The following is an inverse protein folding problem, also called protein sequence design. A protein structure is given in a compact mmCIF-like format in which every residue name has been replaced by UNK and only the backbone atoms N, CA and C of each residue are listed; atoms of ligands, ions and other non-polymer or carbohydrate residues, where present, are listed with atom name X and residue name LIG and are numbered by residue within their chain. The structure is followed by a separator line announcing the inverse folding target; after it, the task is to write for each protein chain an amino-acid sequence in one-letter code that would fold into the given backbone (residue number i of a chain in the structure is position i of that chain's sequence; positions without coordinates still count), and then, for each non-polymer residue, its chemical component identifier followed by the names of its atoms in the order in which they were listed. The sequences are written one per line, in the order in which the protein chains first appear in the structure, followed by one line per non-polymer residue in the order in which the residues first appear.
data_IF_496201099165
#
_entry.id   IF_496201099165
#
_cell.length_a   1.000
_cell.length_b   1.000
_cell.length_c   1.000
_cell.angle_alpha   90.00
_cell.angle_beta   90.00
_cell.angle_gamma   90.00
#
_symmetry.space_group_name_H-M   'P 1'
#
loop_
_entity.id
_entity.type
_entity.pdbx_description
1 polymer ?
#
# COMPACT_ATOMS: atom_id res chain seq x y z
N UNK A 1 23.54 -7.45 14.42
CA UNK A 1 23.38 -8.15 13.32
C UNK A 1 23.84 -10.26 13.95
N UNK A 2 24.48 -9.82 15.05
CA UNK A 2 24.65 -11.11 15.83
C UNK A 2 23.71 -12.40 16.17
N UNK A 3 22.42 -11.89 16.28
CA UNK A 3 21.50 -12.54 16.54
C UNK A 3 20.97 -13.29 15.27
N UNK A 4 20.83 -12.02 14.63
CA UNK A 4 19.80 -13.22 13.17
C UNK A 4 20.97 -13.75 12.37
N UNK A 5 22.44 -13.57 12.22
CA UNK A 5 23.23 -14.43 11.46
C UNK A 5 23.67 -15.80 12.74
N UNK A 6 23.38 -16.16 14.14
CA UNK A 6 22.87 -16.93 14.95
C UNK A 6 21.78 -17.82 14.59
N UNK A 7 20.50 -17.32 14.16
CA UNK A 7 19.50 -17.90 13.66
C UNK A 7 19.86 -18.43 11.77
N UNK A 8 20.28 -17.73 11.59
CA UNK A 8 20.68 -18.49 10.06
C UNK A 8 21.62 -19.43 9.76
N UNK A 9 22.66 -19.55 10.73
CA UNK A 9 23.42 -20.69 11.53
C UNK A 9 22.79 -21.84 11.88
N UNK A 10 21.90 -21.70 12.93
CA UNK A 10 20.79 -22.98 13.23
C UNK A 10 20.02 -23.46 12.53
N UNK A 11 19.87 -22.46 11.18
CA UNK A 11 18.34 -22.81 10.65
C UNK A 11 19.07 -23.45 9.24
N UNK A 12 20.37 -23.75 9.33
CA UNK A 12 21.39 -23.83 8.16
C UNK A 12 21.12 -23.46 6.45
N UNK A 13 20.51 -21.86 6.63
CA UNK A 13 20.18 -21.06 5.61
C UNK A 13 21.74 -20.65 5.11
N UNK A 14 22.51 -21.32 4.32
CA UNK A 14 23.72 -20.84 3.54
C UNK A 14 23.77 -20.05 2.33
N UNK A 15 22.27 -19.56 1.45
CA UNK A 15 21.39 -19.33 0.89
C UNK A 15 21.10 -18.13 0.93
N UNK A 16 20.79 -17.24 2.23
CA UNK A 16 21.11 -16.22 2.51
C UNK A 16 22.45 -15.52 3.45
N UNK A 17 22.04 -13.71 2.59
CA UNK A 17 23.28 -13.25 2.81
C UNK A 17 21.86 -11.80 3.87
N UNK A 18 22.96 -11.81 4.97
CA UNK A 18 22.63 -10.71 5.71
C UNK A 18 23.69 -9.12 5.75
N UNK A 19 23.18 -8.09 5.36
CA UNK A 19 23.41 -6.96 5.28
C UNK A 19 23.07 -6.20 6.01
N UNK A 20 23.81 -4.89 6.98
CA UNK A 20 23.20 -4.33 7.57
C UNK A 20 23.34 -3.11 7.07
N UNK A 21 22.68 -2.19 7.25
CA UNK A 21 22.58 -0.43 6.48
C UNK A 21 20.97 -0.51 6.88
N UNK A 22 20.97 1.23 6.02
CA UNK A 22 19.65 1.82 5.80
C UNK A 22 19.56 1.60 4.59
N UNK A 23 18.06 2.17 4.29
CA UNK A 23 17.90 1.62 3.07
C UNK A 23 17.98 2.65 1.86
N UNK A 24 18.83 3.55 1.69
CA UNK A 24 19.57 4.24 1.04
C UNK A 24 21.20 3.95 0.92
N UNK A 25 21.85 3.06 1.84
CA UNK A 25 23.19 2.37 1.49
C UNK A 25 22.68 0.91 1.51
N UNK A 26 22.37 0.83 0.46
CA UNK A 26 22.36 -1.06 -0.27
C UNK A 26 23.31 -1.64 -0.64
N UNK A 27 24.81 -0.77 -0.92
CA UNK A 27 25.84 -0.84 -1.41
C UNK A 27 25.41 -1.14 -2.99
N UNK A 28 26.66 -1.67 -3.76
CA UNK A 28 26.52 -1.57 -5.40
C UNK A 28 25.70 -2.85 -5.64
N UNK A 29 24.51 -2.66 -5.89
CA UNK A 29 23.39 -3.62 -6.21
C UNK A 29 24.04 -4.00 -7.96
N UNK A 30 24.23 -5.32 -8.56
CA UNK A 30 24.79 -5.32 -9.39
C UNK A 30 23.02 -5.44 -10.34
N UNK A 31 22.97 -4.97 -11.77
CA UNK A 31 22.22 -4.99 -12.44
C UNK A 31 21.46 -6.26 -13.09
N UNK A 32 20.11 -6.01 -12.98
CA UNK A 32 19.23 -6.57 -13.54
C UNK A 32 19.53 -8.29 -12.32
N UNK A 33 20.02 -8.27 -10.94
CA UNK A 33 19.90 -9.01 -10.46
C UNK A 33 18.99 -9.84 -9.23
N UNK A 34 18.46 -9.20 -9.19
CA UNK A 34 16.97 -9.93 -8.49
C UNK A 34 15.61 -9.53 -9.78
N UNK A 35 15.13 -11.00 -9.27
CA UNK A 35 13.57 -11.10 -9.85
C UNK A 35 12.39 -10.36 -8.79
N UNK A 36 12.89 -10.30 -7.64
CA UNK A 36 11.63 -9.55 -6.67
C UNK A 36 12.64 -8.44 -5.62
N UNK A 37 12.08 -7.43 -4.92
CA UNK A 37 12.48 -7.05 -3.74
C UNK A 37 11.05 -6.65 -3.39
N UNK A 38 11.34 -7.35 -1.55
CA UNK A 38 10.52 -6.88 -1.09
C UNK A 38 10.91 -5.67 0.33
N UNK A 39 10.07 -4.61 0.49
CA UNK A 39 10.10 -3.66 1.45
C UNK A 39 8.71 -3.73 2.01
N UNK A 40 8.70 -4.49 3.45
CA UNK A 40 7.94 -4.88 4.11
C UNK A 40 7.70 -4.42 5.39
N UNK A 41 6.89 -3.38 5.70
CA UNK A 41 6.51 -2.61 7.13
C UNK A 41 7.73 -1.72 7.72
N UNK A 42 8.37 -1.02 6.73
CA UNK A 42 9.44 -0.15 6.60
C UNK A 42 9.22 1.08 6.29
N UNK A 43 8.56 1.28 5.21
CA UNK A 43 8.22 2.69 4.75
C UNK A 43 7.48 3.61 5.40
N UNK A 44 7.33 3.34 6.42
CA UNK A 44 6.86 3.80 7.36
C UNK A 44 8.05 5.00 8.14
N UNK A 45 8.85 4.27 8.27
CA UNK A 45 9.83 5.03 8.73
C UNK A 45 10.96 5.38 8.54
N UNK A 46 10.17 6.38 6.93
CA UNK A 46 10.88 7.04 5.61
C UNK A 46 10.83 8.31 6.47
N UNK A 47 11.88 9.54 6.14
CA UNK A 47 11.63 10.31 6.24
C UNK A 47 10.80 11.16 5.38
N UNK A 48 10.61 11.12 4.67
CA UNK A 48 9.90 11.70 3.45
C UNK A 48 9.35 10.98 1.96
N UNK A 49 8.76 11.40 1.07
CA UNK A 49 8.61 10.83 0.03
C UNK A 49 10.12 10.91 -0.97
N UNK A 50 10.80 11.85 -1.03
CA UNK A 50 12.28 11.98 -1.81
C UNK A 50 13.28 11.23 -1.19
N UNK A 51 13.08 10.67 0.24
CA UNK A 51 13.78 9.67 0.40
C UNK A 51 13.44 7.98 -0.37
N UNK A 52 12.16 8.19 -0.39
CA UNK A 52 11.80 7.00 -1.06
C UNK A 52 11.30 6.52 -2.51
N UNK A 53 11.70 8.18 -3.37
CA UNK A 53 12.04 7.92 -4.48
C UNK A 53 13.44 7.91 -4.70
N UNK A 54 14.17 8.57 -4.26
CA UNK A 54 15.67 7.61 -4.35
C UNK A 54 16.45 6.27 -4.04
N UNK A 55 15.62 5.66 -2.68
CA UNK A 55 15.20 4.16 -2.61
C UNK A 55 14.61 3.58 -3.73
N UNK A 56 13.68 3.79 -4.35
CA UNK A 56 13.72 3.19 -5.76
C UNK A 56 13.94 3.12 -6.86
N UNK A 57 14.72 4.68 -6.86
CA UNK A 57 15.58 5.25 -8.01
C UNK A 57 17.06 4.28 -8.09
N UNK A 58 17.68 3.78 -6.71
CA UNK A 58 18.57 3.04 -6.48
C UNK A 58 17.56 1.27 -6.42
N UNK A 59 17.01 0.35 -6.50
CA UNK A 59 16.31 -0.36 -6.83
C UNK A 59 15.75 -0.68 -8.08
N UNK A 60 15.57 0.00 -9.17
CA UNK A 60 15.23 -0.17 -10.18
C UNK A 60 15.90 -0.62 -11.23
N UNK A 61 17.15 0.04 -11.20
CA UNK A 61 18.43 -0.98 -11.82
C UNK A 61 18.84 -2.12 -11.23
N UNK A 62 18.48 -2.76 -10.26
CA UNK A 62 18.78 -3.92 -9.85
C UNK A 62 18.12 -5.12 -10.11
N UNK A 63 16.51 -4.55 -10.35
CA UNK A 63 15.57 -5.45 -10.51
C UNK A 63 15.97 -6.11 -11.84
N UNK A 64 15.71 -7.71 -12.52
CA UNK A 64 15.61 -7.74 -13.82
C UNK A 64 14.63 -7.37 -14.39
N UNK A 65 14.38 -7.37 -16.24
CA UNK A 65 12.79 -7.26 -16.85
C UNK A 65 12.18 -8.03 -16.21
N UNK A 66 10.66 -7.47 -15.99
CA UNK A 66 9.78 -8.12 -15.77
C UNK A 66 9.71 -8.87 -14.00
N UNK A 67 11.11 -8.45 -13.68
CA UNK A 67 10.56 -8.62 -12.03
C UNK A 67 10.11 -7.45 -11.38
N UNK A 68 9.89 -7.70 -10.02
CA UNK A 68 8.70 -7.39 -9.26
C UNK A 68 9.47 -6.53 -7.79
N UNK A 69 8.81 -4.92 -7.30
CA UNK A 69 9.07 -4.66 -5.94
C UNK A 69 7.98 -4.70 -5.07
N UNK A 70 7.78 -5.57 -4.30
CA UNK A 70 7.00 -5.47 -3.36
C UNK A 70 6.70 -4.57 -2.07
N UNK A 71 6.09 -3.35 -2.17
CA UNK A 71 6.12 -2.31 -0.99
C UNK A 71 4.41 -2.84 0.14
N UNK A 72 5.18 -3.59 1.34
CA UNK A 72 3.92 -4.02 1.88
C UNK A 72 3.87 -3.13 3.26
N UNK A 73 2.54 -3.74 3.37
CA UNK A 73 1.82 -2.84 4.54
C UNK A 73 2.23 -0.84 4.95
N UNK A 74 1.54 -0.52 3.42
CA UNK A 74 1.84 0.88 3.51
C UNK A 74 0.60 1.40 4.45
N UNK A 75 0.55 2.45 5.15
CA UNK A 75 0.06 3.41 5.70
C UNK A 75 -0.84 4.31 4.76
N UNK A 76 -2.12 4.34 4.59
CA UNK A 76 -3.03 5.55 3.62
C UNK A 76 -3.48 6.62 4.43
N UNK A 77 -2.24 7.31 3.54
CA UNK A 77 -2.80 8.80 4.03
C UNK A 77 -4.25 9.06 3.85
N UNK A 78 -4.99 8.70 2.72
CA UNK A 78 -6.37 9.38 2.57
C UNK A 78 -7.39 8.77 3.41
N UNK A 79 -6.91 7.96 4.35
CA UNK A 79 -7.72 7.03 5.49
C UNK A 79 -7.30 7.64 6.76
N UNK A 80 -6.25 8.58 6.71
CA UNK A 80 -5.78 8.65 8.03
C UNK A 80 -7.02 9.42 9.25
N UNK A 81 -7.49 10.28 8.94
CA UNK A 81 -8.30 11.07 9.88
C UNK A 81 -9.47 9.67 9.78
N UNK A 82 -10.20 9.43 9.12
CA UNK A 82 -11.03 7.86 9.58
C UNK A 82 -10.40 7.07 10.79
N UNK A 83 -9.02 6.61 10.76
CA UNK A 83 -7.82 5.82 11.57
C UNK A 83 -8.34 6.43 12.59
N UNK A 84 -7.24 8.11 12.17
CA UNK A 84 -7.85 8.43 14.26
C UNK A 84 -8.90 8.55 14.57
N UNK A 85 -9.84 8.59 13.55
CA UNK A 85 -11.48 8.98 14.53
C UNK A 85 -11.83 7.85 14.91
N UNK A 86 -11.49 6.06 14.40
CA UNK A 86 -11.81 5.17 14.90
C UNK A 86 -11.17 4.84 16.38
N UNK A 87 -9.86 5.25 16.46
CA UNK A 87 -8.84 5.28 17.72
C UNK A 87 -9.67 5.54 18.49
N UNK A 88 -9.91 7.39 18.67
CA UNK A 88 -10.58 7.99 19.70
C UNK A 88 -12.40 7.53 20.25
N UNK A 89 -12.66 7.17 18.94
CA UNK A 89 -13.97 6.59 19.17
C UNK A 89 -13.94 5.38 20.41
N UNK A 90 -13.30 4.23 19.43
CA UNK A 90 -12.45 2.77 20.61
C UNK A 90 -12.11 3.25 22.21
N UNK A 91 -11.86 4.73 22.31
CA UNK A 91 -11.17 5.00 23.62
C UNK A 91 -12.62 5.80 24.58
N UNK A 92 -13.49 6.17 23.46
CA UNK A 92 -14.39 6.50 24.35
C UNK A 92 -15.55 5.61 24.79
N UNK A 93 -15.50 4.44 24.53
CA UNK A 93 -16.39 3.64 24.95
C UNK A 93 -18.07 3.90 25.17
N UNK A 94 -18.41 4.07 26.18
CA UNK A 94 -19.68 4.83 26.33
C UNK A 94 -20.14 5.72 26.80
N UNK A 95 -18.62 6.56 26.99
CA UNK A 95 -18.81 7.95 26.94
C UNK A 95 -19.26 8.93 26.49
N UNK A 96 -20.12 9.91 26.36
CA UNK A 96 -20.80 10.87 25.72
C UNK A 96 -19.86 12.22 25.38
N UNK A 97 -19.61 12.22 24.76
CA UNK A 97 -18.41 13.94 24.49
C UNK A 97 -19.39 14.80 23.48
N UNK A 98 -19.18 16.05 23.63
CA UNK A 98 -18.91 17.04 22.52
C UNK A 98 -18.59 16.40 21.38
N UNK A 99 -18.80 17.00 20.34
CA UNK A 99 -18.53 16.98 18.81
C UNK A 99 -16.91 17.80 18.73
N UNK A 100 -17.31 18.94 19.37
CA UNK A 100 -16.07 19.86 19.45
C UNK A 100 -14.95 19.10 20.09
N UNK A 101 -15.58 18.39 21.29
CA UNK A 101 -13.99 17.67 22.31
C UNK A 101 -13.80 16.60 21.22
N UNK A 102 -14.31 16.13 20.18
CA UNK A 102 -14.07 15.05 19.48
C UNK A 102 -13.35 15.52 18.88
N UNK A 103 -13.61 16.61 17.64
CA UNK A 103 -12.93 17.21 16.61
C UNK A 103 -11.54 17.30 17.38
N UNK A 104 -11.14 18.12 18.54
CA UNK A 104 -10.09 18.64 18.93
C UNK A 104 -9.25 17.14 19.47
N UNK A 105 -9.63 16.15 19.62
CA UNK A 105 -8.53 15.32 19.93
C UNK A 105 -8.18 15.04 19.00
N UNK A 106 -9.09 14.26 17.57
CA UNK A 106 -8.48 14.11 16.43
C UNK A 106 -7.20 14.93 16.02
N UNK A 107 -7.74 16.43 15.92
CA UNK A 107 -7.01 17.62 15.34
C UNK A 107 -5.54 17.33 15.92
N UNK A 108 -5.38 16.94 16.94
CA UNK A 108 -4.19 17.23 18.41
C UNK A 108 -3.85 15.69 17.90
N UNK A 109 -4.71 14.79 17.68
CA UNK A 109 -3.55 13.18 17.16
C UNK A 109 -2.99 13.73 15.49
N UNK A 110 -4.09 13.76 14.57
CA UNK A 110 -3.17 13.98 13.66
C UNK A 110 -2.21 14.79 13.24
N UNK A 111 -1.92 16.16 14.58
CA UNK A 111 -0.68 17.00 14.69
C UNK A 111 0.48 15.62 15.05
N UNK A 112 0.36 14.79 15.68
CA UNK A 112 1.14 14.11 16.42
C UNK A 112 1.79 12.69 15.72
N UNK A 113 0.77 12.23 14.51
CA UNK A 113 1.56 11.51 13.70
C UNK A 113 2.71 11.86 13.05
N UNK A 114 3.83 10.83 13.04
CA UNK A 114 5.08 10.73 13.02
C UNK A 114 5.31 10.25 11.89
N UNK A 115 4.90 9.00 11.80
CA UNK A 115 4.88 7.88 10.66
C UNK A 115 4.75 8.17 8.91
N UNK A 116 5.17 8.10 8.20
CA UNK A 116 5.13 8.48 6.86
C UNK A 116 4.36 7.53 6.41
N UNK A 117 3.12 8.00 5.97
CA UNK A 117 1.72 7.71 5.43
C UNK A 117 1.95 8.02 3.67
N UNK A 118 1.26 7.62 3.00
CA UNK A 118 1.24 7.68 1.31
C UNK A 118 -0.53 7.65 0.70
N UNK A 119 -0.45 8.33 -0.11
CA UNK A 119 -2.07 8.33 -0.44
C UNK A 119 -1.78 7.51 -1.99
N UNK A 120 -2.66 6.28 -2.35
CA UNK A 120 -2.43 5.50 -3.79
C UNK A 120 -1.91 5.89 -4.39
N UNK A 121 -2.70 7.55 -4.89
CA UNK A 121 -2.34 8.44 -5.62
C UNK A 121 -0.84 8.53 -6.32
N UNK A 122 -0.04 8.52 -5.37
CA UNK A 122 1.20 8.39 -5.61
C UNK A 122 1.88 7.30 -6.08
N UNK A 123 1.74 6.41 -5.54
CA UNK A 123 1.94 4.85 -6.47
C UNK A 123 1.52 5.01 -7.91
N UNK A 124 0.44 5.06 -7.85
CA UNK A 124 -0.55 5.10 -8.88
C UNK A 124 0.46 6.41 -10.65
N UNK A 125 1.07 7.41 -10.23
CA UNK A 125 2.11 8.33 -10.73
C UNK A 125 3.01 7.79 -10.88
N UNK A 126 3.88 6.41 -10.34
CA UNK A 126 5.58 6.48 -10.36
C UNK A 126 5.17 6.26 -11.51
N UNK A 127 4.67 4.95 -12.72
CA UNK A 127 4.76 4.93 -14.41
C UNK A 127 5.15 6.43 -15.07
N UNK A 128 4.87 7.36 -14.96
CA UNK A 128 4.76 8.59 -15.70
C UNK A 128 6.58 8.98 -14.76
N UNK A 129 6.55 8.61 -13.99
CA UNK A 129 8.41 9.57 -13.59
C UNK A 129 9.36 8.59 -13.45
N UNK A 130 9.11 7.04 -13.43
CA UNK A 130 9.86 6.30 -13.97
C UNK A 130 9.45 5.21 -15.28
N UNK A 131 9.52 5.13 -16.34
CA UNK A 131 9.00 4.90 -17.37
C UNK A 131 9.35 3.10 -17.47
N UNK A 132 10.31 3.08 -16.53
CA UNK A 132 11.10 1.15 -16.80
C UNK A 132 9.48 0.80 -15.83
N UNK A 133 8.62 1.24 -14.90
CA UNK A 133 7.50 0.47 -14.04
C UNK A 133 6.40 0.59 -15.04
N UNK A 134 6.13 -0.75 -15.67
CA UNK A 134 4.92 -1.06 -16.64
C UNK A 134 3.53 -1.26 -15.98
N UNK A 135 3.51 -1.52 -14.72
CA UNK A 135 2.28 -1.70 -13.87
C UNK A 135 2.71 -1.67 -12.50
N UNK A 136 1.66 -0.78 -11.82
CA UNK A 136 1.05 -0.68 -10.72
C UNK A 136 0.27 -1.12 -10.08
N UNK A 137 0.68 -2.21 -9.46
CA UNK A 137 -0.90 -2.68 -8.65
C UNK A 137 -1.29 -2.10 -7.11
N UNK A 138 -2.42 -1.73 -7.07
CA UNK A 138 -2.83 -1.11 -5.59
C UNK A 138 -3.58 -2.20 -5.01
N UNK A 139 -3.82 -2.63 -4.09
CA UNK A 139 -4.28 -3.62 -3.25
C UNK A 139 -4.18 -3.70 -1.56
N UNK A 140 -5.46 -3.71 -1.41
CA UNK A 140 -6.25 -3.82 -0.42
C UNK A 140 -6.05 -5.39 0.60
N UNK A 141 -5.65 -4.93 2.02
CA UNK A 141 -5.28 -6.39 2.53
C UNK A 141 -6.72 -7.29 2.31
N UNK A 142 -6.36 -8.65 2.44
CA UNK A 142 -7.23 -9.60 2.34
C UNK A 142 -7.18 -10.20 3.86
N UNK A 143 -8.17 -10.25 3.98
CA UNK A 143 -8.38 -10.96 5.46
C UNK A 143 -10.04 -10.85 6.10
N UNK A 144 -10.37 -11.22 7.28
CA UNK A 144 -11.16 -10.79 8.13
C UNK A 144 -11.11 -10.53 9.61
N UNK A 145 -11.37 -9.26 9.78
CA UNK A 145 -11.09 -8.33 10.84
C UNK A 145 -11.19 -7.40 11.14
N UNK A 146 -11.63 -6.51 12.11
CA UNK A 146 -11.42 -4.93 12.02
C UNK A 146 -10.40 -4.13 12.75
N UNK A 147 -9.44 -4.98 12.34
CA UNK A 147 -7.87 -4.31 13.09
C UNK A 147 -7.24 -3.29 12.29
N UNK A 148 -6.74 -2.38 13.14
CA UNK A 148 -5.78 -1.32 12.21
C UNK A 148 -4.92 -1.82 10.70
N UNK A 149 -4.48 -2.81 10.73
CA UNK A 149 -3.82 -3.18 9.70
C UNK A 149 -4.26 -4.05 8.16
N UNK A 150 -5.94 -4.33 8.58
CA UNK A 150 -6.55 -5.15 7.62
C UNK A 150 -7.38 -3.17 6.72
N UNK A 151 -7.78 -2.62 7.88
CA UNK A 151 -8.70 -1.55 7.60
C UNK A 151 -7.63 -0.20 6.31
N UNK A 152 -6.80 -0.23 7.13
CA UNK A 152 -5.94 1.44 7.12
C UNK A 152 -4.79 1.56 6.23
N UNK A 153 -4.44 0.09 5.88
CA UNK A 153 -3.24 -0.09 5.35
C UNK A 153 -3.07 -0.75 4.04
N UNK A 154 -2.23 -0.68 2.59
CA UNK A 154 -2.32 -1.38 1.75
C UNK A 154 -1.27 -2.32 0.97
N UNK A 155 -1.04 -2.75 0.43
CA UNK A 155 -0.12 -3.25 -0.62
C UNK A 155 0.23 -2.32 -2.00
N UNK A 156 1.18 -2.75 -2.52
CA UNK A 156 1.86 -2.08 -3.76
C UNK A 156 3.02 -3.04 -4.43
N UNK A 157 2.38 -3.23 -5.43
CA UNK A 157 3.53 -4.42 -6.24
C UNK A 157 3.76 -3.34 -7.51
N UNK A 158 4.73 -3.07 -7.89
CA UNK A 158 5.95 -2.78 -8.85
C UNK A 158 6.23 -3.58 -9.96
N UNK A 159 5.89 -3.73 -11.04
CA UNK A 159 6.31 -4.13 -12.15
C UNK A 159 7.14 -3.44 -13.03
N UNK A 160 8.66 -3.91 -13.33
CA UNK A 160 9.01 -3.44 -14.09
C UNK A 160 9.21 -3.97 -15.52
N UNK A 161 8.61 -3.16 -16.21
CA UNK A 161 8.61 -3.46 -17.91
C UNK A 161 9.54 -4.58 -18.16
N UNK A 162 9.21 -5.83 -19.03
CA UNK A 162 10.13 -6.86 -19.96
C UNK A 162 9.47 -6.38 -21.37
N UNK A 163 10.58 -6.01 -21.98
CA UNK A 163 11.04 -5.58 -23.40
C UNK A 163 9.88 -6.38 -24.06
N UNK A 164 10.15 -7.83 -24.06
CA UNK A 164 10.18 -8.98 -24.96
C UNK A 164 8.74 -9.53 -24.42
N UNK A 165 8.00 -8.76 -23.36
CA UNK A 165 6.73 -9.63 -23.20
C UNK A 165 5.95 -8.42 -23.78
N UNK A 166 4.89 -8.96 -24.91
CA UNK A 166 3.55 -7.93 -25.67
C UNK A 166 2.54 -7.10 -23.49
N UNK A 167 2.98 -5.98 -24.43
CA UNK A 167 2.04 -4.92 -22.94
C UNK A 167 0.75 -5.29 -22.89
N UNK A 168 0.22 -5.88 -22.20
CA UNK A 168 -1.37 -5.90 -21.68
C UNK A 168 -1.81 -4.86 -21.35
N UNK A 169 -0.71 -4.14 -20.97
CA UNK A 169 -1.34 -2.38 -20.71
C UNK A 169 -2.01 -1.14 -21.58
N UNK A 170 -2.45 -1.71 -22.58
CA UNK A 170 -3.04 -0.88 -23.59
C UNK A 170 -4.06 -1.63 -23.98
N UNK A 171 -4.96 -2.31 -23.18
CA UNK A 171 -6.27 -2.54 -23.16
C UNK A 171 -7.15 -1.64 -22.58
N UNK A 172 -8.20 -1.06 -23.32
CA UNK A 172 -9.30 0.26 -22.91
C UNK A 172 -9.87 -0.98 -21.81
N UNK A 173 -9.85 -0.69 -20.59
CA UNK A 173 -10.95 -1.25 -19.43
C UNK A 173 -12.12 -0.83 -19.47
N UNK A 174 -13.21 -1.51 -19.56
CA UNK A 174 -14.67 -0.90 -19.22
C UNK A 174 -14.56 -0.94 -17.92
N UNK A 175 -14.99 0.24 -17.66
CA UNK A 175 -15.47 0.04 -15.80
C UNK A 175 -17.03 0.45 -15.53
N UNK A 176 -17.53 -0.34 -14.36
CA UNK A 176 -18.73 -0.57 -14.31
C UNK A 176 -19.14 -0.43 -12.66
N UNK A 177 -19.86 0.65 -12.12
CA UNK A 177 -20.28 0.90 -10.90
C UNK A 177 -21.16 -0.08 -10.09
N UNK A 178 -20.43 -0.51 -9.07
CA UNK A 178 -21.03 -1.14 -8.26
C UNK A 178 -22.65 -1.00 -7.63
N UNK A 179 -23.29 -2.00 -8.16
CA UNK A 179 -24.80 -1.83 -7.31
C UNK A 179 -25.13 -3.02 -6.35
N UNK A 180 -24.89 -4.48 -6.98
CA UNK A 180 -24.95 -5.81 -6.33
C UNK A 180 -24.42 -6.72 -7.22
N UNK A 181 -23.87 -7.60 -6.29
CA UNK A 181 -23.20 -8.87 -6.35
C UNK A 181 -23.90 -9.34 -7.78
N UNK A 182 -25.17 -9.68 -7.73
CA UNK A 182 -25.75 -10.70 -9.32
C UNK A 182 -25.50 -9.93 -10.65
N UNK A 183 -25.28 -8.46 -10.43
CA UNK A 183 -24.77 -7.63 -11.64
C UNK A 183 -23.39 -8.33 -12.25
N UNK A 184 -22.30 -8.49 -11.24
CA UNK A 184 -21.19 -8.75 -11.45
C UNK A 184 -21.26 -9.77 -11.63
N UNK A 185 -21.72 -11.28 -11.47
CA UNK A 185 -22.26 -12.24 -11.64
C UNK A 185 -22.47 -12.52 -12.90
N UNK A 186 -24.04 -11.93 -13.19
CA UNK A 186 -24.52 -11.73 -14.74
C UNK A 186 -22.76 -11.32 -15.82
N UNK A 187 -22.39 -10.18 -15.30
CA UNK A 187 -21.34 -9.84 -16.31
C UNK A 187 -20.42 -11.14 -17.08
N UNK A 188 -20.11 -11.57 -15.45
CA UNK A 188 -18.88 -12.97 -15.69
C UNK A 188 -19.64 -14.08 -16.69
N UNK A 189 -20.94 -14.42 -16.27
CA UNK A 189 -21.46 -15.01 -17.26
C UNK A 189 -21.67 -14.76 -18.73
N UNK A 190 -21.83 -13.75 -18.77
CA UNK A 190 -22.10 -13.18 -20.40
C UNK A 190 -20.81 -13.24 -20.96
N UNK A 191 -20.14 -13.46 -20.29
CA UNK A 191 -19.08 -13.79 -21.37
C UNK A 191 -18.80 -12.18 -22.15
N UNK A 192 -19.20 -10.98 -21.88
CA UNK A 192 -19.09 -9.74 -23.04
C UNK A 192 -17.86 -9.27 -22.91
N UNK A 193 -17.11 -9.02 -22.46
CA UNK A 193 -16.18 -8.57 -22.14
C UNK A 193 -14.84 -9.77 -21.56
N UNK A 194 -13.37 -9.70 -22.03
CA UNK A 194 -12.18 -10.62 -21.95
C UNK A 194 -11.83 -10.18 -20.47
N UNK A 195 -11.92 -8.35 -20.14
CA UNK A 195 -11.42 -8.12 -18.55
C UNK A 195 -12.68 -6.61 -18.47
N UNK A 196 -13.11 -6.26 -17.33
CA UNK A 196 -13.58 -5.01 -16.95
C UNK A 196 -13.35 -4.52 -15.22
N UNK A 197 -13.42 -3.34 -15.05
CA UNK A 197 -13.68 -3.04 -14.18
C UNK A 197 -14.95 -2.95 -13.20
N UNK A 198 -14.93 -2.97 -11.83
CA UNK A 198 -16.03 -2.46 -10.74
C UNK A 198 -15.49 -1.25 -9.76
N UNK A 199 -16.01 0.26 -10.03
CA UNK A 199 -15.88 0.90 -9.24
C UNK A 199 -17.27 1.01 -8.52
N UNK A 200 -17.06 2.39 -7.57
CA UNK A 200 -18.30 2.47 -6.36
C UNK A 200 -18.36 0.85 -5.00
N UNK A 201 -17.51 0.27 -4.98
CA UNK A 201 -17.91 -0.93 -4.20
C UNK A 201 -17.52 -0.12 -2.65
N UNK A 202 -18.56 -0.51 -2.11
CA UNK A 202 -18.54 0.22 -0.64
C UNK A 202 -17.47 -0.42 0.52
N UNK A 203 -16.94 0.00 1.17
CA UNK A 203 -15.67 -0.70 1.45
C UNK A 203 -16.17 -0.69 3.04
N UNK A 204 -17.10 -2.05 3.64
CA UNK A 204 -17.62 -1.68 4.88
C UNK A 204 -16.21 -1.81 6.25
N UNK A 205 -15.46 -2.12 5.81
CA UNK A 205 -14.65 -2.33 7.08
C UNK A 205 -14.39 -0.20 7.62
N UNK A 206 -14.55 0.49 6.71
CA UNK A 206 -13.64 2.43 6.98
C UNK A 206 -15.07 3.24 6.92
N UNK A 207 -15.85 2.62 6.36
CA UNK A 207 -17.33 3.41 5.83
C UNK A 207 -17.75 4.41 6.69
N UNK A 208 -17.85 3.51 8.07
CA UNK A 208 -18.47 4.13 9.63
C UNK A 208 -17.34 5.39 9.86
N UNK A 209 -15.91 4.64 9.91
CA UNK A 209 -15.55 5.62 10.25
C UNK A 209 -15.02 6.94 9.64
N UNK A 210 -15.18 6.81 8.26
CA UNK A 210 -15.10 8.10 7.13
C UNK A 210 -16.11 8.49 7.11
N UNK A 211 -17.22 8.10 7.72
CA UNK A 211 -18.66 9.13 7.30
C UNK A 211 -18.13 10.07 8.30
N UNK A 212 -17.96 9.10 9.74
CA UNK A 212 -17.82 10.01 11.06
C UNK A 212 -16.99 11.00 10.92
N UNK A 213 -15.70 10.66 10.65
CA UNK A 213 -14.37 12.01 9.94
C UNK A 213 -14.87 12.59 9.08
N UNK A 214 -15.80 12.82 8.24
CA UNK A 214 -16.27 13.55 7.34
C UNK A 214 -17.78 15.14 7.89
N UNK A 215 -18.74 13.98 8.56
CA UNK A 215 -19.12 14.82 9.56
C UNK A 215 -19.04 15.86 11.06
N UNK A 216 -17.42 14.98 11.34
CA UNK A 216 -17.21 16.15 12.40
C UNK A 216 -16.19 17.17 12.00
N UNK A 217 -16.22 17.61 10.31
CA UNK A 217 -15.09 18.45 9.40
C UNK A 217 -16.13 19.73 9.23
N UNK A 218 -17.44 19.77 9.84
CA UNK A 218 -18.20 20.44 9.64
C UNK A 218 -19.25 20.90 10.77
#
# INVERSE_FOLDING_TARGET
MSRHQHILQHRGWSHVQLRQGDALNLGTLAPDAYDTVVINSVVQYFPNVQYLDKVLAQLLPAIAAGGTILLGDIRNLDLLTAHVTAIEQSHLGEQRISVGTMANRIQRRLQQEEEFLLSPTYFAQLSARYPEIGRVDILVKRGVGDNEMLCYRYEVILHKRDKNAASCHDQLITWFDFNAIEEVSSLLQAGTYDTFGISGIPNTRVKDDVELAEGLRH
#
